data_IF_520690812415
#
_entry.id   IF_520690812415
#
_cell.length_a   1.000
_cell.length_b   1.000
_cell.length_c   1.000
_cell.angle_alpha   90.00
_cell.angle_beta   90.00
_cell.angle_gamma   90.00
#
_symmetry.space_group_name_H-M   'P 1'
#
loop_
_entity.id
_entity.type
_entity.pdbx_description
1 polymer ?
#
# COMPACT_ATOMS: atom_id res chain seq x y z
N UNK A 1 18.28 14.47 -7.39
CA UNK A 1 17.17 14.58 -7.09
C UNK A 1 16.52 12.96 -6.41
N UNK A 2 15.55 13.27 -5.38
CA UNK A 2 15.61 12.39 -4.15
C UNK A 2 14.04 11.68 -4.07
N UNK A 3 14.66 9.94 -4.15
CA UNK A 3 12.77 9.49 -3.70
C UNK A 3 11.83 10.30 -2.83
N UNK A 4 10.62 9.88 -2.93
CA UNK A 4 9.52 10.44 -2.18
C UNK A 4 8.36 9.35 -1.50
N UNK A 5 8.37 9.07 -0.50
CA UNK A 5 7.21 8.58 -0.05
C UNK A 5 6.15 9.56 0.60
N UNK A 6 4.68 9.15 0.39
CA UNK A 6 4.01 9.71 0.56
C UNK A 6 3.11 8.94 1.34
N UNK A 7 3.42 9.10 3.11
CA UNK A 7 2.77 8.06 3.97
C UNK A 7 1.31 8.63 4.77
N UNK A 8 0.51 7.65 4.65
CA UNK A 8 -1.29 7.99 4.88
C UNK A 8 -1.96 6.68 6.04
N UNK A 9 -1.64 7.88 6.89
CA UNK A 9 -2.09 7.66 8.47
C UNK A 9 -3.30 6.86 8.25
N UNK A 10 -3.86 5.93 9.33
CA UNK A 10 -4.90 5.41 9.38
C UNK A 10 -6.15 6.11 10.28
N UNK A 11 -7.54 5.30 10.48
CA UNK A 11 -8.31 6.19 10.76
C UNK A 11 -7.94 6.66 12.33
N UNK A 12 -8.67 7.69 12.96
CA UNK A 12 -8.31 8.31 13.77
C UNK A 12 -6.79 8.21 14.65
N UNK A 13 -5.86 8.58 13.26
CA UNK A 13 -4.42 9.13 13.44
C UNK A 13 -4.21 10.23 12.78
N UNK A 14 -3.43 10.85 13.29
CA UNK A 14 -2.80 12.25 12.27
C UNK A 14 -1.25 12.07 11.90
N UNK A 15 -0.75 12.81 10.95
CA UNK A 15 -0.05 12.45 10.29
C UNK A 15 1.33 12.50 11.21
N UNK A 16 0.99 13.57 12.31
CA UNK A 16 2.28 13.29 13.48
C UNK A 16 2.30 11.55 14.18
N UNK A 17 1.05 11.55 14.76
CA UNK A 17 0.85 10.18 15.09
C UNK A 17 1.56 9.16 14.25
N UNK A 18 1.38 9.40 12.88
CA UNK A 18 1.30 8.29 12.01
C UNK A 18 3.31 8.25 11.81
N UNK A 19 3.64 9.46 11.91
CA UNK A 19 5.33 9.56 11.41
C UNK A 19 5.81 9.45 12.63
N UNK A 20 5.30 9.40 13.73
CA UNK A 20 6.25 8.92 15.32
C UNK A 20 6.34 7.79 15.50
N UNK A 21 4.93 7.13 15.06
CA UNK A 21 4.82 5.50 15.87
C UNK A 21 5.75 4.45 14.15
N UNK A 22 5.37 5.16 12.77
CA UNK A 22 6.21 4.48 12.30
C UNK A 22 7.50 4.40 12.16
N UNK A 23 8.04 5.63 12.21
CA UNK A 23 9.96 6.00 13.19
C UNK A 23 10.21 6.49 11.12
N UNK A 24 9.60 6.12 10.07
CA UNK A 24 10.05 7.21 8.55
C UNK A 24 10.59 8.32 8.22
N UNK A 25 10.69 8.86 9.29
CA UNK A 25 11.42 10.48 9.53
C UNK A 25 12.78 9.36 9.96
N UNK A 26 13.02 8.95 10.60
CA UNK A 26 13.84 8.49 10.72
C UNK A 26 15.07 7.84 9.29
N UNK A 27 14.28 6.69 9.12
CA UNK A 27 14.97 6.29 8.12
C UNK A 27 14.77 6.86 6.68
N UNK A 28 14.12 7.96 6.47
CA UNK A 28 14.39 8.85 5.94
C UNK A 28 15.79 9.59 5.87
N UNK A 29 16.21 10.09 7.03
CA UNK A 29 17.33 10.56 7.50
C UNK A 29 18.77 9.74 6.94
N UNK A 30 17.95 8.60 7.33
CA UNK A 30 19.14 7.68 7.03
C UNK A 30 19.66 7.32 5.36
N UNK A 31 18.71 7.27 4.66
CA UNK A 31 18.56 6.92 3.21
C UNK A 31 18.34 8.20 2.66
N UNK A 32 18.48 9.65 2.65
CA UNK A 32 18.13 10.51 2.03
C UNK A 32 16.93 10.66 0.88
N UNK A 33 15.68 10.03 1.46
CA UNK A 33 14.55 10.21 0.83
C UNK A 33 13.66 11.18 1.60
N UNK A 34 12.49 12.15 0.56
CA UNK A 34 11.92 12.43 1.52
C UNK A 34 10.00 12.27 2.07
N UNK A 35 10.18 12.11 2.98
CA UNK A 35 8.43 11.91 3.43
C UNK A 35 7.88 12.71 3.41
N UNK A 36 6.33 13.06 2.78
CA UNK A 36 5.60 13.66 3.10
C UNK A 36 4.56 13.26 3.13
N UNK A 37 3.56 13.81 4.86
CA UNK A 37 2.68 13.48 5.68
C UNK A 37 0.93 14.11 5.40
N UNK A 38 0.30 13.59 4.35
CA UNK A 38 -0.95 14.10 4.19
C UNK A 38 -1.71 13.80 5.13
N UNK A 39 -2.59 14.77 5.90
CA UNK A 39 -3.56 14.74 6.91
C UNK A 39 -4.97 14.73 6.54
N UNK A 40 -5.46 14.16 6.83
CA UNK A 40 -7.16 14.09 6.55
C UNK A 40 -7.98 14.75 7.48
N UNK A 41 -8.75 15.66 7.19
CA UNK A 41 -9.42 16.92 8.20
C UNK A 41 -10.69 16.38 8.41
N UNK A 42 -10.98 16.98 9.70
CA UNK A 42 -11.98 16.59 10.53
C UNK A 42 -13.19 16.41 9.57
N UNK A 43 -13.13 17.79 8.68
CA UNK A 43 -14.46 18.39 7.87
C UNK A 43 -14.52 17.51 6.82
N UNK A 44 -13.66 16.65 6.63
CA UNK A 44 -13.94 15.62 5.42
C UNK A 44 -14.61 13.97 5.82
N UNK A 45 -14.08 13.93 6.77
CA UNK A 45 -14.25 12.81 7.56
C UNK A 45 -14.00 12.87 9.28
N UNK A 46 -15.26 12.70 10.22
CA UNK A 46 -15.26 13.13 11.61
C UNK A 46 -14.53 12.02 12.11
N UNK A 47 -14.26 10.52 11.17
CA UNK A 47 -13.13 9.55 12.08
C UNK A 47 -12.07 9.43 11.09
N UNK A 48 -11.83 10.48 11.16
CA UNK A 48 -10.06 10.92 10.14
C UNK A 48 -9.68 10.06 9.58
N UNK A 49 -10.88 9.00 9.06
CA UNK A 49 -10.52 8.01 7.46
C UNK A 49 -10.65 8.30 6.52
N UNK A 50 -9.53 8.31 5.64
CA UNK A 50 -9.15 8.58 3.89
C UNK A 50 -10.73 7.70 3.82
N UNK A 51 -11.16 8.11 3.07
CA UNK A 51 -12.67 8.23 2.24
C UNK A 51 -12.49 7.22 0.89
N UNK A 52 -11.12 6.21 1.10
CA UNK A 52 -11.18 5.18 -0.03
C UNK A 52 -12.02 4.10 -0.54
N UNK A 53 -13.19 4.33 0.18
CA UNK A 53 -14.73 3.65 0.10
C UNK A 53 -15.50 4.06 -1.00
N UNK A 54 -15.47 5.38 -0.90
CA UNK A 54 -16.68 6.27 -1.92
C UNK A 54 -15.65 6.60 -3.56
N UNK A 55 -16.82 6.06 -4.21
CA UNK A 55 -16.42 6.25 -5.67
C UNK A 55 -15.93 7.66 -5.92
N UNK A 56 -16.33 8.18 -5.99
CA UNK A 56 -15.82 10.28 -6.14
C UNK A 56 -14.12 10.21 -5.49
N UNK A 57 -13.62 9.26 -4.54
CA UNK A 57 -12.17 9.23 -4.05
C UNK A 57 -11.67 7.97 -4.53
N UNK A 58 -11.86 7.55 -5.41
CA UNK A 58 -11.47 6.35 -6.48
C UNK A 58 -11.74 6.64 -7.68
N UNK A 59 -10.89 8.28 -8.00
CA UNK A 59 -10.73 8.32 -9.36
C UNK A 59 -9.73 9.71 -9.75
N UNK A 60 -9.62 9.50 -10.52
CA UNK A 60 -8.36 10.51 -10.77
C UNK A 60 -8.47 11.91 -10.81
N UNK A 61 -9.51 12.36 -11.05
CA UNK A 61 -10.36 13.87 -11.91
C UNK A 61 -10.69 14.43 -10.11
N UNK A 62 -11.04 14.09 -9.04
CA UNK A 62 -11.55 14.23 -7.96
C UNK A 62 -11.21 13.49 -6.60
N UNK A 63 -11.90 14.26 -5.86
CA UNK A 63 -11.63 13.42 -4.15
C UNK A 63 -10.31 13.64 -3.67
N UNK A 64 -10.11 12.76 -3.10
CA UNK A 64 -8.59 12.83 -1.84
C UNK A 64 -7.22 12.05 -2.75
N UNK A 65 -7.86 10.91 -3.42
CA UNK A 65 -6.54 10.47 -4.27
C UNK A 65 -5.78 11.68 -5.72
N UNK A 66 -6.79 12.13 -6.12
CA UNK A 66 -6.51 13.55 -6.18
C UNK A 66 -5.65 14.91 -6.28
N UNK A 67 -6.01 14.62 -4.55
CA UNK A 67 -5.38 15.72 -3.67
C UNK A 67 -4.08 15.38 -2.82
N UNK A 68 -4.08 14.04 -3.20
CA UNK A 68 -2.85 13.83 -2.23
C UNK A 68 -1.71 13.46 -3.97
N UNK A 69 -2.24 13.31 -4.77
CA UNK A 69 -1.64 13.31 -6.20
C UNK A 69 -0.59 15.14 -6.22
N UNK A 70 -1.64 15.68 -6.08
CA UNK A 70 -1.13 17.06 -6.12
C UNK A 70 -0.26 17.81 -5.47
N UNK A 71 -0.95 17.22 -3.89
CA UNK A 71 0.60 17.54 -2.99
C UNK A 71 1.66 16.90 -3.28
N UNK A 72 2.13 16.09 -4.23
CA UNK A 72 3.27 15.45 -4.55
C UNK A 72 3.92 16.61 -5.82
N UNK A 73 3.31 17.32 -6.42
CA UNK A 73 3.71 18.57 -7.67
C UNK A 73 3.98 19.38 -6.88
N UNK A 74 3.41 19.39 -5.25
CA UNK A 74 3.88 21.00 -4.37
C UNK A 74 4.90 20.60 -4.10
N UNK A 75 5.20 19.73 -3.05
CA UNK A 75 6.79 19.07 -3.25
C UNK A 75 7.62 19.04 -4.23
N UNK A 76 7.66 18.75 -5.30
CA UNK A 76 7.97 19.05 -6.37
C UNK A 76 8.76 20.19 -6.88
N UNK A 77 8.05 20.99 -6.38
CA UNK A 77 8.18 22.64 -6.57
C UNK A 77 9.30 23.47 -5.91
N UNK A 78 9.56 22.49 -4.74
CA UNK A 78 10.61 23.17 -3.68
C UNK A 78 11.89 21.76 -3.31
N UNK A 79 11.37 21.04 -4.07
CA UNK A 79 12.29 19.63 -3.77
C UNK A 79 12.59 19.09 -5.04
N UNK A 80 13.83 18.77 -5.35
CA UNK A 80 13.90 17.88 -6.34
C UNK A 80 14.14 16.64 -6.41
N UNK A 81 12.50 16.36 -6.86
CA UNK A 81 12.33 15.00 -6.72
C UNK A 81 12.82 14.04 -7.63
N UNK A 82 13.13 12.52 -8.00
CA UNK A 82 13.39 11.87 -8.46
C UNK A 82 11.53 11.35 -9.25
N UNK A 83 10.61 11.50 -10.46
CA UNK A 83 9.69 11.03 -10.77
C UNK A 83 9.84 9.61 -10.89
N UNK A 84 10.38 9.25 -11.35
CA UNK A 84 10.77 7.21 -11.22
C UNK A 84 10.89 7.04 -9.92
N UNK A 85 10.99 7.30 -8.61
CA UNK A 85 11.09 7.09 -7.17
C UNK A 85 10.01 7.69 -6.77
N UNK A 86 8.88 8.20 -6.66
CA UNK A 86 8.17 8.71 -6.44
C UNK A 86 6.81 7.13 -5.61
N UNK A 87 6.77 6.96 -4.60
CA UNK A 87 5.90 6.15 -3.79
C UNK A 87 5.02 6.42 -2.85
N UNK A 88 3.55 5.56 -2.42
CA UNK A 88 2.12 5.58 -1.15
C UNK A 88 2.53 4.48 -0.52
N UNK A 89 2.47 5.14 0.61
CA UNK A 89 2.33 3.66 1.54
C UNK A 89 1.72 4.23 3.08
N UNK A 90 0.99 2.91 3.36
CA UNK A 90 -0.18 3.39 4.28
C UNK A 90 -0.91 2.49 5.05
N UNK A 91 -1.61 2.49 6.39
CA UNK A 91 -2.06 1.87 7.08
C UNK A 91 -3.53 1.90 7.66
N UNK A 92 -4.46 0.79 7.37
CA UNK A 92 -5.88 1.00 7.30
C UNK A 92 -6.24 1.52 6.40
N UNK A 93 -7.32 2.42 6.36
CA UNK A 93 -7.75 3.31 5.56
C UNK A 93 -6.61 4.41 4.83
N UNK A 94 -5.37 4.31 5.43
CA UNK A 94 -4.41 5.09 4.57
C UNK A 94 -3.86 4.19 3.43
N UNK A 95 -3.74 2.71 4.05
CA UNK A 95 -3.30 1.64 2.83
C UNK A 95 -4.48 1.31 1.90
N UNK A 96 -5.21 1.46 2.24
CA UNK A 96 -6.44 1.53 1.03
C UNK A 96 -6.91 2.59 0.08
N UNK A 97 -6.28 3.66 0.70
CA UNK A 97 -6.04 5.06 -0.13
C UNK A 97 -4.57 4.69 -0.80
N UNK A 98 -3.19 4.32 -0.61
CA UNK A 98 -2.24 4.00 -1.14
C UNK A 98 -2.55 3.09 -2.44
N UNK A 99 -3.48 1.67 -2.29
CA UNK A 99 -4.00 1.15 -2.89
C UNK A 99 -4.83 1.60 -4.02
N UNK A 100 -6.03 2.44 -3.49
CA UNK A 100 -6.15 3.54 -4.66
C UNK A 100 -5.22 4.33 -5.28
N UNK A 101 -4.09 4.93 -4.63
CA UNK A 101 -3.42 5.91 -5.51
C UNK A 101 -2.60 5.07 -6.72
N UNK A 102 -2.05 3.93 -6.38
CA UNK A 102 -1.66 2.88 -7.30
C UNK A 102 -2.72 2.50 -8.76
N UNK A 103 -3.91 2.14 -8.25
CA UNK A 103 -5.04 2.12 -9.49
C UNK A 103 -5.05 3.43 -10.33
N UNK A 104 -5.25 4.38 -9.63
CA UNK A 104 -5.71 5.72 -10.19
C UNK A 104 -4.48 6.92 -11.09
N UNK A 105 -3.13 6.64 -10.04
CA UNK A 105 -2.39 6.96 -10.53
C UNK A 105 -0.87 6.07 -11.04
N UNK A 106 -1.50 5.10 -11.48
CA UNK A 106 0.26 4.34 -11.85
C UNK A 106 0.74 5.01 -12.39
N UNK A 107 1.27 6.21 -13.24
CA UNK A 107 1.66 6.81 -14.13
C UNK A 107 2.71 8.09 -13.07
N UNK A 108 2.41 7.94 -11.76
CA UNK A 108 3.19 8.94 -10.78
C UNK A 108 3.31 7.78 -9.77
N UNK A 109 2.91 6.94 -9.36
CA UNK A 109 3.28 6.21 -8.06
C UNK A 109 3.89 5.03 -8.70
N UNK A 110 5.95 5.01 -8.60
CA UNK A 110 6.41 3.63 -8.93
C UNK A 110 5.70 2.48 -8.37
N UNK A 111 5.55 2.46 -7.15
CA UNK A 111 5.51 0.82 -6.24
C UNK A 111 4.39 1.47 -4.73
N UNK A 112 3.84 0.70 -4.51
CA UNK A 112 2.67 1.13 -3.39
C UNK A 112 3.24 0.15 -1.83
N UNK A 113 2.70 0.13 -0.62
CA UNK A 113 2.59 -0.11 0.29
C UNK A 113 1.28 -0.36 1.70
N UNK A 114 1.20 -1.26 1.63
CA UNK A 114 0.03 -1.39 2.40
C UNK A 114 -0.21 -2.58 3.18
N UNK A 115 -0.27 -1.63 4.54
CA UNK A 115 -0.33 -2.59 5.60
C UNK A 115 -1.84 -2.49 6.17
N UNK A 116 -2.40 -3.92 6.62
CA UNK A 116 -3.56 -3.78 7.37
C UNK A 116 -4.51 -2.98 6.25
N UNK A 117 -4.51 -3.53 5.02
CA UNK A 117 -5.46 -2.57 4.00
C UNK A 117 -6.58 -3.59 3.07
N UNK A 118 -7.11 -2.67 2.67
CA UNK A 118 -8.12 -2.86 2.00
C UNK A 118 -7.89 -3.17 0.16
N UNK A 119 -8.45 -4.56 -0.87
CA UNK A 119 -8.17 -3.91 -1.94
C UNK A 119 -9.58 -2.90 -2.50
N UNK A 120 -8.90 -2.93 -3.86
CA UNK A 120 -9.64 -1.85 -4.75
C UNK A 120 -10.70 -1.76 -5.30
N UNK A 121 -11.76 -1.14 -4.45
CA UNK A 121 -13.02 -1.38 -4.43
C UNK A 121 -14.01 -2.43 -3.82
N UNK A 122 -12.79 -3.31 -3.09
CA UNK A 122 -13.11 -4.01 -2.23
C UNK A 122 -14.52 -4.16 -1.08
N UNK A 123 -15.38 -3.23 -1.10
CA UNK A 123 -16.09 -3.23 -0.13
C UNK A 123 -17.24 -3.79 -0.03
N UNK A 124 -17.67 -4.90 1.48
CA UNK A 124 -17.15 -4.29 2.32
C UNK A 124 -15.73 -4.90 2.45
N UNK A 125 -14.91 -4.10 3.60
CA UNK A 125 -13.56 -4.63 4.16
C UNK A 125 -13.65 -4.36 5.69
N UNK A 126 -14.05 -3.49 5.91
CA UNK A 126 -14.07 -3.08 7.45
C UNK A 126 -15.06 -4.09 8.22
N UNK A 127 -14.34 -4.88 9.15
CA UNK A 127 -15.16 -5.93 10.34
C UNK A 127 -15.65 -7.12 9.23
N UNK A 128 -15.52 -7.57 8.36
CA UNK A 128 -15.96 -8.25 7.37
C UNK A 128 -14.75 -7.95 5.97
N UNK A 129 -14.89 -9.29 5.04
CA UNK A 129 -14.38 -9.52 3.82
C UNK A 129 -14.94 -9.27 3.03
N UNK A 130 -14.76 -8.52 1.32
CA UNK A 130 -15.53 -8.29 0.48
C UNK A 130 -15.35 -9.57 -0.11
N UNK A 131 -17.04 -9.46 -0.46
CA UNK A 131 -17.43 -10.86 -1.39
C UNK A 131 -17.11 -10.66 -2.45
N UNK A 132 -16.55 -9.88 -3.14
CA UNK A 132 -16.26 -9.77 -4.78
C UNK A 132 -15.12 -10.88 -5.02
N UNK A 133 -15.39 -11.66 -5.91
CA UNK A 133 -14.60 -12.33 -6.64
C UNK A 133 -12.93 -12.05 -7.05
N UNK A 134 -11.57 -12.04 -7.04
CA UNK A 134 -10.57 -11.52 -6.83
C UNK A 134 -10.84 -10.35 -8.30
N UNK A 135 -11.16 -11.89 -9.95
CA UNK A 135 -10.79 -11.73 -10.85
C UNK A 135 -11.82 -10.23 -11.32
N UNK A 136 -13.11 -9.96 -10.52
CA UNK A 136 -14.22 -8.87 -11.00
C UNK A 136 -12.97 -7.57 -10.45
N UNK A 137 -12.21 -7.78 -9.36
CA UNK A 137 -12.39 -6.54 -8.39
C UNK A 137 -10.74 -6.01 -9.14
N UNK A 138 -10.16 -6.84 -9.62
CA UNK A 138 -9.10 -7.19 -10.84
C UNK A 138 -9.30 -6.28 -12.37
N UNK A 139 -10.31 -6.73 -12.61
CA UNK A 139 -10.59 -5.34 -13.60
C UNK A 139 -11.22 -4.37 -13.52
N UNK A 140 -11.84 -4.01 -12.02
CA UNK A 140 -12.04 -2.18 -11.54
C UNK A 140 -10.44 -1.76 -11.50
N UNK A 141 -9.48 -2.46 -11.06
CA UNK A 141 -7.93 -1.91 -11.25
C UNK A 141 -7.75 -1.44 -12.43
N UNK A 142 -7.47 -2.43 -13.55
CA UNK A 142 -7.34 -2.30 -15.24
C UNK A 142 -8.01 -0.84 -15.72
N UNK A 143 -9.35 -1.00 -15.59
CA UNK A 143 -10.60 0.36 -15.72
C UNK A 143 -9.99 1.21 -15.57
N UNK A 144 -9.76 1.59 -14.03
CA UNK A 144 -9.10 2.78 -13.53
C UNK A 144 -7.44 3.13 -13.95
N UNK A 145 -6.88 2.26 -13.89
CA UNK A 145 -5.63 2.53 -14.88
C UNK A 145 -5.86 3.06 -16.19
N UNK A 146 -6.80 2.47 -16.78
CA UNK A 146 -6.94 3.13 -17.91
C UNK A 146 -5.70 3.29 -19.14
N UNK A 147 -5.35 4.23 -19.68
CA UNK A 147 -4.35 4.33 -21.16
C UNK A 147 -3.07 4.63 -20.54
N UNK A 148 -3.21 4.73 -19.34
CA UNK A 148 -1.98 4.40 -18.07
C UNK A 148 -1.40 3.30 -17.33
N UNK A 149 -2.35 2.25 -17.79
CA UNK A 149 -1.85 0.67 -17.30
C UNK A 149 -0.80 0.52 -17.82
N UNK A 150 -0.30 0.35 -16.43
CA UNK A 150 1.25 -0.73 -15.91
C UNK A 150 1.41 -1.66 -14.85
N UNK A 151 2.10 -2.86 -14.72
CA UNK A 151 2.26 -3.59 -13.24
C UNK A 151 2.74 -2.40 -12.35
N UNK A 152 2.00 -2.03 -11.00
CA UNK A 152 2.65 -1.37 -10.12
C UNK A 152 2.93 -2.21 -8.82
N UNK A 153 4.37 -2.30 -8.48
CA UNK A 153 5.26 -3.30 -7.57
C UNK A 153 4.05 -2.97 -6.03
N UNK A 154 3.73 -4.00 -5.33
CA UNK A 154 2.88 -3.92 -4.34
C UNK A 154 3.72 -4.52 -2.83
N UNK A 155 4.27 -3.70 -2.08
CA UNK A 155 4.48 -4.42 -0.23
C UNK A 155 3.06 -4.87 0.63
N UNK A 156 3.03 -5.63 0.77
CA UNK A 156 1.46 -5.86 1.61
C UNK A 156 2.45 -6.68 3.11
N UNK A 157 1.44 -6.50 3.93
CA UNK A 157 1.31 -7.10 5.87
C UNK A 157 -0.37 -6.68 6.08
N UNK A 158 -0.19 -8.10 6.32
CA UNK A 158 -1.74 -8.32 6.94
C UNK A 158 -1.19 -9.32 8.74
N UNK A 159 -2.27 -8.25 9.35
CA UNK A 159 -1.69 -9.42 11.01
C UNK A 159 -3.07 -10.46 10.82
N UNK A 160 -2.91 -11.83 11.36
CA UNK A 160 -3.56 -13.02 11.13
C UNK A 160 -4.93 -12.98 12.30
N UNK A 161 -4.85 -12.03 13.27
CA UNK A 161 -5.74 -11.13 14.20
C UNK A 161 -6.19 -9.88 14.25
N UNK A 162 -6.34 -9.75 13.23
CA UNK A 162 -7.16 -8.28 12.50
C UNK A 162 -8.61 -8.03 12.37
N UNK A 163 -9.28 -7.83 13.35
CA UNK A 163 -10.51 -7.98 13.24
C UNK A 163 -11.27 -6.73 13.11
N UNK A 164 -10.14 -5.69 12.37
CA UNK A 164 -11.06 -4.26 11.92
C UNK A 164 -10.95 -4.53 10.16
N UNK A 165 -9.40 -5.06 10.17
CA UNK A 165 -9.31 -5.18 8.16
C UNK A 165 -8.95 -6.70 8.46
N UNK A 166 -10.34 -7.90 8.73
CA UNK A 166 -9.79 -9.64 8.59
C UNK A 166 -9.06 -9.98 7.60
N UNK A 167 -8.44 -10.86 7.99
CA UNK A 167 -6.78 -11.42 6.70
C UNK A 167 -7.45 -11.84 5.41
N UNK A 168 -8.24 -11.98 5.07
CA UNK A 168 -9.06 -12.52 4.20
C UNK A 168 -8.76 -11.60 2.58
N UNK A 169 -8.75 -10.04 3.39
CA UNK A 169 -8.95 -9.00 2.82
C UNK A 169 -7.36 -8.56 1.88
N UNK A 170 -6.40 -8.92 3.18
CA UNK A 170 -5.19 -8.97 2.71
C UNK A 170 -4.98 -10.19 1.60
N UNK A 171 -5.32 -10.83 1.43
CA UNK A 171 -5.13 -12.24 0.37
C UNK A 171 -5.91 -11.96 -0.69
N UNK A 172 -6.94 -10.93 -0.90
CA UNK A 172 -8.16 -10.65 -1.75
C UNK A 172 -7.18 -9.51 -2.80
N UNK A 173 -6.72 -8.54 -1.73
CA UNK A 173 -5.82 -7.54 -2.29
C UNK A 173 -4.87 -8.43 -2.86
N UNK A 174 -4.19 -9.08 -2.54
CA UNK A 174 -2.71 -9.81 -3.62
C UNK A 174 -2.95 -10.54 -4.20
N UNK A 175 -3.82 -11.34 -4.50
CA UNK A 175 -5.09 -11.88 -5.98
C UNK A 175 -5.68 -10.80 -6.94
N UNK A 176 -5.92 -9.90 -6.42
CA UNK A 176 -6.72 -8.60 -7.26
C UNK A 176 -5.49 -7.91 -8.12
N UNK A 177 -4.31 -7.86 -7.01
CA UNK A 177 -3.24 -7.32 -7.69
C UNK A 177 -2.00 -8.01 -8.53
N UNK A 178 -2.03 -9.49 -8.51
CA UNK A 178 -1.31 -10.01 -9.15
C UNK A 178 -2.51 -10.32 -10.88
N UNK A 179 -3.57 -10.21 -10.78
CA UNK A 179 -4.60 -10.93 -11.88
C UNK A 179 -4.75 -9.57 -12.54
N UNK A 180 -4.85 -8.22 -11.87
CA UNK A 180 -4.42 -6.90 -12.24
C UNK A 180 -3.50 -6.93 -13.47
N UNK A 181 -2.19 -7.34 -12.86
CA UNK A 181 -0.73 -7.06 -13.31
C UNK A 181 -0.32 -8.11 -14.67
N UNK A 182 -1.03 -9.33 -14.34
CA UNK A 182 -0.97 -10.16 -15.76
C UNK A 182 -1.80 -9.65 -17.02
N UNK A 183 -3.22 -8.76 -16.67
CA UNK A 183 -3.65 -8.08 -17.92
C UNK A 183 -3.13 -6.99 -18.21
N UNK A 184 -1.96 -6.08 -17.26
CA UNK A 184 -1.73 -4.82 -17.86
C UNK A 184 -0.55 -5.12 -18.11
N UNK A 185 0.58 -5.84 -18.32
CA UNK A 185 1.53 -6.08 -19.06
C UNK A 185 1.71 -6.49 -20.23
N UNK A 186 0.64 -7.08 -20.75
CA UNK A 186 0.90 -7.54 -22.61
C UNK A 186 -1.12 -7.24 -23.02
N UNK A 187 -1.68 -6.96 -22.25
CA UNK A 187 -3.32 -6.64 -22.33
C UNK A 187 -3.42 -8.13 -22.60
N UNK A 188 -3.30 -9.46 -21.98
CA UNK A 188 -3.78 -10.40 -21.91
C UNK A 188 -4.05 -10.91 -20.57
N UNK A 189 -5.05 -11.85 -20.26
CA UNK A 189 -5.74 -13.23 -19.05
C UNK A 189 -4.29 -14.07 -19.14
N UNK A 190 -3.06 -13.90 -19.62
CA UNK A 190 -2.53 -15.34 -19.75
C UNK A 190 -1.33 -15.91 -19.00
N UNK A 191 -1.28 -15.49 -17.80
CA UNK A 191 -0.85 -16.16 -16.72
C UNK A 191 0.61 -16.04 -16.51
N UNK A 192 0.95 -14.70 -17.55
CA UNK A 192 2.30 -14.08 -17.73
C UNK A 192 2.78 -13.49 -16.14
N UNK A 193 2.00 -13.29 -15.58
CA UNK A 193 1.98 -12.98 -13.64
C UNK A 193 1.56 -13.92 -13.07
N UNK A 194 2.37 -14.89 -12.53
CA UNK A 194 1.78 -16.51 -11.76
C UNK A 194 0.99 -15.74 -10.82
N UNK A 195 -0.25 -16.15 -10.58
CA UNK A 195 -1.42 -15.80 -9.25
C UNK A 195 -0.31 -16.84 -8.18
N UNK A 196 0.10 -17.61 -8.47
CA UNK A 196 1.14 -18.30 -6.85
C UNK A 196 2.50 -17.63 -6.73
N UNK A 197 2.73 -17.73 -5.63
CA UNK A 197 3.98 -16.85 -4.97
C UNK A 197 4.92 -17.99 -5.29
N UNK A 198 6.51 -17.16 -6.06
CA UNK A 198 7.42 -17.72 -6.38
C UNK A 198 8.65 -18.35 -5.77
N UNK A 199 8.58 -17.67 -4.76
CA UNK A 199 8.88 -17.74 -2.99
C UNK A 199 7.83 -18.19 -1.96
N UNK A 200 8.07 -18.79 -1.19
CA UNK A 200 8.10 -18.63 0.10
C UNK A 200 8.98 -19.28 1.59
N UNK A 201 8.40 -17.85 2.39
CA UNK A 201 9.58 -18.74 3.72
C UNK A 201 8.99 -18.71 4.57
N UNK A 202 8.95 -19.07 5.92
CA UNK A 202 8.59 -18.95 7.28
C UNK A 202 9.22 -18.32 7.91
N UNK A 203 9.31 -17.36 8.19
CA UNK A 203 10.06 -15.93 9.12
C UNK A 203 10.01 -16.12 10.72
N UNK A 204 10.64 -15.61 11.49
CA UNK A 204 10.16 -14.51 12.74
C UNK A 204 10.93 -13.25 13.05
N UNK A 205 10.91 -12.54 13.47
CA UNK A 205 11.01 -11.29 13.77
C UNK A 205 10.22 -10.69 15.59
N UNK A 206 11.60 -10.03 16.56
CA UNK A 206 10.76 -9.65 17.23
C UNK A 206 9.32 -10.19 18.17
N UNK A 207 9.49 -11.15 17.80
CA UNK A 207 8.43 -12.22 18.58
C UNK A 207 7.11 -12.49 17.43
N UNK A 208 7.50 -12.48 16.73
CA UNK A 208 6.23 -12.78 15.86
C UNK A 208 6.75 -13.69 14.59
N UNK A 209 6.00 -14.71 14.14
CA UNK A 209 6.60 -15.24 12.73
C UNK A 209 5.60 -15.02 12.22
N UNK A 210 6.15 -15.14 10.79
CA UNK A 210 5.26 -14.62 9.74
C UNK A 210 5.79 -15.34 8.60
N UNK A 211 4.88 -15.47 7.32
CA UNK A 211 5.21 -15.99 6.40
C UNK A 211 5.14 -14.85 5.22
N UNK A 212 6.57 -14.78 4.32
CA UNK A 212 6.43 -14.01 3.61
C UNK A 212 6.28 -14.74 2.29
N UNK A 213 5.30 -14.23 0.95
CA UNK A 213 5.30 -14.56 -0.26
C UNK A 213 5.50 -14.07 -1.32
N UNK A 214 6.28 -13.90 -1.96
CA UNK A 214 6.71 -13.43 -2.80
C UNK A 214 6.33 -13.79 -4.45
N UNK A 215 5.84 -12.80 -5.08
CA UNK A 215 5.73 -13.10 -6.64
C UNK A 215 6.12 -12.09 -7.54
N UNK A 216 6.64 -12.56 -8.86
CA UNK A 216 7.53 -12.72 -9.82
C UNK A 216 6.91 -12.06 -10.87
N UNK A 217 7.41 -10.38 -11.50
CA UNK A 217 6.72 -10.23 -12.80
C UNK A 217 7.27 -10.91 -14.08
N UNK A 218 6.73 -11.03 -15.28
CA UNK A 218 7.06 -11.69 -16.44
C UNK A 218 9.11 -11.43 -16.70
N UNK A 219 9.52 -10.85 -16.08
CA UNK A 219 10.82 -11.00 -16.58
C UNK A 219 11.69 -11.77 -15.06
N UNK A 220 10.84 -12.13 -14.21
CA UNK A 220 11.65 -12.86 -12.78
C UNK A 220 12.08 -11.73 -11.64
N UNK A 221 11.46 -10.50 -11.65
CA UNK A 221 11.82 -9.73 -10.73
C UNK A 221 10.71 -9.26 -9.78
N UNK A 222 11.18 -9.65 -8.62
CA UNK A 222 10.11 -9.05 -7.32
C UNK A 222 8.99 -8.27 -7.76
N UNK A 223 8.02 -8.59 -7.78
CA UNK A 223 6.66 -7.31 -7.78
C UNK A 223 5.58 -7.46 -7.12
N UNK A 224 5.37 -8.67 -5.97
CA UNK A 224 4.72 -8.70 -4.76
C UNK A 224 5.59 -9.24 -3.51
N UNK A 225 5.39 -8.21 -2.88
CA UNK A 225 6.04 -9.51 -1.38
C UNK A 225 4.58 -9.33 -0.28
N UNK A 226 4.37 -10.16 0.35
CA UNK A 226 3.16 -10.27 1.03
C UNK A 226 3.55 -10.82 2.91
N UNK A 227 3.75 -9.94 3.24
CA UNK A 227 3.82 -10.81 4.76
C UNK A 227 2.42 -10.80 5.71
N UNK A 228 2.09 -12.63 6.20
CA UNK A 228 1.44 -12.75 7.10
C UNK A 228 2.13 -12.97 8.12
N UNK A 229 1.27 -11.76 9.24
CA UNK A 229 2.12 -12.01 10.55
C UNK A 229 1.01 -12.83 11.54
N UNK A 230 1.77 -13.89 12.09
CA UNK A 230 0.98 -14.88 13.05
C UNK A 230 0.44 -14.11 14.38
N UNK A 231 -0.39 -13.94 14.74
CA UNK A 231 -0.72 -13.21 16.13
C UNK A 231 -1.07 -11.68 16.24
N UNK A 232 -0.45 -11.29 14.90
CA UNK A 232 -0.79 -9.84 14.87
C UNK A 232 -2.15 -9.19 14.62
N UNK A 233 -2.30 -8.43 15.34
CA UNK A 233 -3.63 -7.66 15.49
C UNK A 233 -3.70 -6.07 14.61
N UNK A 234 -4.60 -5.18 14.33
CA UNK A 234 -4.69 -4.27 13.85
C UNK A 234 -3.99 -3.38 14.09
N UNK A 235 -2.75 -3.39 13.40
CA UNK A 235 -1.41 -2.40 14.26
C UNK A 235 -0.06 -2.23 12.71
N UNK A 236 0.55 -1.35 12.63
CA UNK A 236 2.13 -0.95 12.21
C UNK A 236 2.57 -1.68 13.06
N UNK A 237 3.09 -3.53 12.31
CA UNK A 237 4.40 -4.22 12.70
C UNK A 237 5.48 -3.47 13.05
N UNK A 238 6.60 -3.92 13.88
CA UNK A 238 7.96 -3.11 14.34
C UNK A 238 8.15 -1.70 14.07
N UNK A 239 7.01 -1.53 14.86
CA UNK A 239 6.92 0.59 15.45
C UNK A 239 7.75 0.83 16.33
N UNK A 240 8.33 2.01 15.90
CA UNK A 240 9.46 2.90 16.83
C UNK A 240 8.70 3.14 17.97
N UNK A 241 7.45 3.10 18.64
CA UNK A 241 6.70 3.71 19.71
C UNK A 241 5.83 2.76 19.69
N UNK A 242 5.06 2.41 20.76
CA UNK A 242 4.02 1.68 21.16
C UNK A 242 2.72 3.05 21.45
N UNK A 243 2.06 3.04 20.23
CA UNK A 243 0.79 4.11 20.62
C UNK A 243 -0.41 3.37 19.79
N UNK A 244 -1.46 3.86 19.70
CA UNK A 244 -2.85 3.05 19.13
C UNK A 244 -2.23 2.79 17.85
N UNK A 245 -2.53 1.46 17.71
CA UNK A 245 -2.64 1.46 16.04
C UNK A 245 -1.09 0.63 15.76
N UNK A 246 -0.07 0.77 16.57
CA UNK A 246 1.31 0.28 16.18
C UNK A 246 1.44 -1.00 17.21
N UNK A 247 2.48 -1.64 17.13
CA UNK A 247 3.08 -2.98 17.78
C UNK A 247 4.72 -2.46 17.73
N UNK A 248 5.16 -2.52 18.72
CA UNK A 248 6.95 -2.20 18.58
C UNK A 248 7.35 -3.82 18.50
N UNK A 249 6.41 -5.02 18.33
CA UNK A 249 6.91 -6.28 18.04
C UNK A 249 7.05 -6.74 16.59
N UNK A 250 7.67 -7.89 16.10
CA UNK A 250 7.25 -8.05 14.73
C UNK A 250 8.23 -7.80 13.61
N UNK A 251 7.91 -8.07 12.27
CA UNK A 251 8.78 -7.11 11.34
C UNK A 251 8.65 -5.78 11.54
N UNK A 252 9.75 -4.82 10.92
CA UNK A 252 9.62 -3.97 10.42
C UNK A 252 8.64 -3.14 9.73
N UNK A 253 7.71 -3.23 9.34
CA UNK A 253 7.07 -2.22 8.14
C UNK A 253 7.66 -1.50 7.75
N UNK A 254 8.46 -0.38 8.34
CA UNK A 254 8.91 0.62 7.50
C UNK A 254 9.94 0.36 6.77
N UNK A 255 11.21 -0.69 7.10
CA UNK A 255 12.34 -1.01 7.17
C UNK A 255 11.77 -1.94 5.66
N UNK A 256 10.91 -2.94 5.81
CA UNK A 256 10.44 -4.26 4.77
C UNK A 256 9.87 -2.74 3.62
N UNK A 257 9.02 -2.06 4.19
CA UNK A 257 8.26 -1.13 2.86
C UNK A 257 9.41 -0.36 2.13
N UNK A 258 10.37 0.29 2.99
CA UNK A 258 11.53 0.96 2.13
C UNK A 258 12.13 0.11 1.16
N UNK A 259 12.45 -0.69 2.10
CA UNK A 259 13.44 -1.61 1.26
C UNK A 259 12.69 -2.09 -0.35
N UNK A 260 11.79 -2.51 -0.26
CA UNK A 260 10.89 -2.69 -1.39
C UNK A 260 10.52 -1.59 -1.95
N UNK A 261 9.86 -0.51 -1.95
CA UNK A 261 9.46 0.16 -2.66
C UNK A 261 10.61 1.05 -3.05
N UNK A 262 12.24 1.09 -2.69
CA UNK A 262 13.83 1.70 -2.75
C UNK A 262 13.69 0.61 -3.93
N UNK A 263 13.68 -0.59 -4.29
CA UNK A 263 14.19 -1.60 -5.56
C UNK A 263 13.74 -1.62 -6.47
N UNK A 264 12.05 -0.89 -6.77
CA UNK A 264 11.33 -0.81 -7.28
C UNK A 264 10.82 0.74 -7.94
N UNK A 265 11.31 1.28 -8.35
CA UNK A 265 11.90 2.77 -9.45
C UNK A 265 10.72 2.22 -10.50
N UNK A 266 10.16 3.46 -11.25
CA UNK A 266 9.44 3.05 -12.43
C UNK A 266 10.21 2.95 -13.75
N UNK A 267 9.96 1.88 -14.32
CA UNK A 267 10.95 2.07 -15.56
C UNK A 267 11.03 2.96 -16.78
#
# INVERSE_FOLDING_TARGET
>A
PRALVVALHGCSQSASHFATASGYNRLADQHGFIVVWPEQSLLANTALCWNWFLPGHQRRDVGEAAVIAAIVGEVGKTHALDPKRIHAVGMSAGAAMAVVLGAVFPDVFASIGSVEGCPFQGTPCVGSASVLPAATLATYVVSAMGARARPVPLFAIQGSLDINVPPANGDLLVKQWVLAADVVDDNLSNQSISSFPHHVSDDSAHGYSFRRSVYVDGAGKDFIEYLEVKGLGHAWPGASVSLAFSDTQGPSATEGSWHFLEAHPMP
#
